data_IF_780938933949
#
_entry.id   IF_780938933949
#
_cell.length_a   1.000
_cell.length_b   1.000
_cell.length_c   1.000
_cell.angle_alpha   90.00
_cell.angle_beta   90.00
_cell.angle_gamma   90.00
#
_symmetry.space_group_name_H-M   'P 1'
#
loop_
_entity.id
_entity.type
_entity.pdbx_description
1 polymer ?
#
# COMPACT_ATOMS: atom_id res chain seq x y z
N UNK A 1 16.37 -26.75 -3.44
CA UNK A 1 17.23 -26.37 -2.55
C UNK A 1 18.55 -27.16 -3.08
N UNK A 2 19.74 -27.21 -3.44
CA UNK A 2 21.09 -28.53 -3.69
C UNK A 2 22.01 -27.40 -3.71
N UNK A 3 23.05 -28.41 -3.66
CA UNK A 3 24.33 -28.02 -3.64
C UNK A 3 24.75 -27.99 -4.90
N UNK A 4 25.08 -27.30 -5.96
CA UNK A 4 25.22 -26.97 -7.39
C UNK A 4 26.91 -25.91 -7.37
N UNK A 5 26.95 -25.93 -6.16
CA UNK A 5 28.07 -25.11 -6.04
C UNK A 5 29.28 -25.79 -6.67
N UNK A 6 29.98 -25.68 -7.92
CA UNK A 6 31.13 -25.70 -8.67
C UNK A 6 30.80 -27.73 -9.12
N UNK A 7 29.15 -27.98 -8.71
CA UNK A 7 28.85 -29.15 -9.25
C UNK A 7 27.70 -29.44 -10.31
N UNK A 8 28.17 -28.99 -11.53
CA UNK A 8 26.75 -28.88 -12.73
C UNK A 8 25.79 -29.56 -12.67
N UNK A 9 24.39 -29.26 -12.82
CA UNK A 9 23.57 -30.01 -13.07
C UNK A 9 22.59 -29.16 -13.94
N UNK A 10 21.22 -30.14 -14.57
CA UNK A 10 20.36 -29.34 -15.05
C UNK A 10 19.40 -27.92 -14.74
N UNK A 11 19.48 -27.28 -15.64
CA UNK A 11 19.21 -25.76 -15.35
C UNK A 11 17.94 -25.69 -14.25
N UNK A 12 16.63 -26.10 -15.00
CA UNK A 12 15.24 -25.98 -13.80
C UNK A 12 15.97 -26.97 -12.81
N UNK A 13 16.74 -27.62 -12.57
CA UNK A 13 16.85 -28.21 -11.10
C UNK A 13 17.47 -27.51 -10.57
N UNK A 14 18.22 -26.51 -10.69
CA UNK A 14 19.76 -25.86 -9.96
C UNK A 14 19.18 -25.65 -8.55
N UNK A 15 20.05 -24.93 -7.75
CA UNK A 15 19.29 -23.97 -6.03
C UNK A 15 18.89 -22.97 -7.40
N UNK A 16 17.98 -22.65 -6.05
CA UNK A 16 17.14 -21.21 -7.19
C UNK A 16 16.04 -21.63 -8.00
N UNK A 17 16.11 -22.44 -8.85
CA UNK A 17 14.94 -22.52 -9.74
C UNK A 17 13.58 -22.63 -9.10
N UNK A 18 12.64 -22.52 -10.14
CA UNK A 18 11.53 -22.64 -9.64
C UNK A 18 11.47 -24.18 -10.17
N UNK A 19 11.32 -25.38 -9.56
CA UNK A 19 11.79 -26.58 -10.18
C UNK A 19 11.10 -27.23 -11.23
N UNK A 20 11.78 -26.92 -12.60
CA UNK A 20 11.14 -27.62 -13.57
C UNK A 20 10.06 -26.74 -14.37
N UNK A 21 10.69 -25.41 -13.96
CA UNK A 21 9.34 -24.24 -14.80
C UNK A 21 10.76 -23.33 -15.44
N UNK A 22 11.72 -23.09 -14.36
CA UNK A 22 12.05 -22.12 -14.69
C UNK A 22 13.85 -22.03 -13.86
N UNK A 23 14.91 -21.95 -14.78
CA UNK A 23 16.50 -21.75 -14.24
C UNK A 23 16.27 -20.63 -13.51
N UNK A 24 17.28 -21.11 -12.36
CA UNK A 24 17.64 -19.20 -11.37
C UNK A 24 18.49 -18.58 -13.23
N UNK A 25 18.42 -17.05 -12.84
CA UNK A 25 19.19 -16.20 -13.67
C UNK A 25 20.55 -16.18 -13.42
N UNK A 26 20.79 -16.54 -11.86
CA UNK A 26 22.55 -16.76 -11.83
C UNK A 26 22.14 -17.81 -10.91
N UNK A 27 23.53 -18.13 -10.70
CA UNK A 27 24.20 -19.12 -9.67
C UNK A 27 24.65 -18.28 -8.45
N UNK A 28 23.84 -17.97 -7.17
CA UNK A 28 24.35 -17.49 -6.34
C UNK A 28 24.91 -17.92 -4.87
N UNK A 29 25.18 -19.24 -5.14
CA UNK A 29 25.45 -19.73 -4.03
C UNK A 29 27.17 -19.64 -3.57
N UNK A 30 26.67 -19.61 -2.23
CA UNK A 30 28.27 -19.68 -1.78
C UNK A 30 28.78 -21.27 -1.52
N UNK A 31 29.92 -21.51 -1.52
CA UNK A 31 30.79 -22.91 -1.39
C UNK A 31 30.35 -23.47 0.03
N UNK A 32 30.54 -25.03 0.20
CA UNK A 32 29.86 -25.63 1.35
C UNK A 32 30.16 -25.12 2.61
N UNK A 33 29.39 -25.58 3.38
CA UNK A 33 30.14 -25.13 5.32
C UNK A 33 29.25 -23.84 5.07
N UNK A 34 28.97 -22.50 4.07
CA UNK A 34 28.39 -21.90 4.81
C UNK A 34 27.05 -21.50 4.49
N UNK A 35 26.56 -20.41 5.52
CA UNK A 35 24.77 -20.32 5.29
C UNK A 35 24.54 -19.95 4.03
N UNK A 36 23.45 -20.39 3.25
CA UNK A 36 22.64 -19.68 1.66
C UNK A 36 21.49 -19.08 2.72
N UNK A 37 21.08 -17.86 2.00
CA UNK A 37 19.76 -17.20 2.50
C UNK A 37 18.90 -17.19 1.20
N UNK A 38 17.95 -17.44 1.42
CA UNK A 38 16.46 -17.66 0.76
C UNK A 38 15.64 -16.17 1.64
N UNK A 39 14.92 -15.49 0.49
CA UNK A 39 13.78 -14.29 0.43
C UNK A 39 13.24 -14.79 -0.35
N UNK A 40 11.92 -15.32 -0.35
CA UNK A 40 10.83 -15.52 -1.03
C UNK A 40 9.49 -14.56 -1.26
N UNK A 41 9.00 -14.06 -1.96
CA UNK A 41 8.18 -13.54 -2.27
C UNK A 41 7.17 -14.33 -3.31
N UNK A 42 5.90 -14.55 -2.34
CA UNK A 42 5.30 -15.90 -3.34
C UNK A 42 4.03 -15.11 -3.40
N UNK A 43 3.27 -15.05 -4.52
CA UNK A 43 1.78 -14.90 -4.74
C UNK A 43 1.15 -16.02 -5.95
N UNK A 44 0.38 -16.67 -4.64
CA UNK A 44 -0.37 -17.75 -5.21
C UNK A 44 -1.05 -17.76 -6.70
N UNK A 45 -1.63 -18.67 -7.28
CA UNK A 45 -2.58 -18.23 -8.79
C UNK A 45 -3.70 -18.45 -7.87
N UNK A 46 -4.62 -17.50 -8.76
CA UNK A 46 -6.25 -17.35 -8.90
C UNK A 46 -7.12 -17.73 -9.93
N UNK A 47 -7.80 -19.21 -10.22
CA UNK A 47 -8.19 -19.49 -10.56
C UNK A 47 -9.95 -19.52 -10.07
N UNK A 48 -10.71 -19.10 -10.94
CA UNK A 48 -12.36 -19.09 -10.66
C UNK A 48 -13.13 -19.79 -11.82
N UNK A 49 -14.04 -20.14 -11.75
CA UNK A 49 -14.69 -21.33 -12.57
C UNK A 49 -13.97 -21.80 -14.03
N UNK A 50 -12.67 -21.97 -13.49
CA UNK A 50 -11.78 -22.75 -14.65
C UNK A 50 -10.65 -21.63 -15.29
N UNK A 51 -10.95 -20.18 -14.93
CA UNK A 51 -10.51 -19.21 -15.46
C UNK A 51 -9.19 -18.47 -14.52
N UNK A 52 -8.32 -18.82 -15.18
CA UNK A 52 -6.67 -18.08 -14.59
C UNK A 52 -7.08 -16.78 -14.53
N UNK A 53 -7.38 -16.16 -13.49
CA UNK A 53 -7.49 -14.66 -13.25
C UNK A 53 -5.93 -14.30 -12.85
N UNK A 54 -5.33 -14.66 -12.48
CA UNK A 54 -3.99 -14.39 -12.35
C UNK A 54 -3.26 -15.71 -11.83
N UNK A 55 -1.65 -15.93 -12.71
CA UNK A 55 -0.65 -17.28 -12.67
C UNK A 55 -0.21 -17.24 -11.42
N UNK A 56 -0.17 -16.04 -10.43
CA UNK A 56 0.57 -15.98 -9.17
C UNK A 56 1.95 -16.40 -9.66
N UNK A 57 3.11 -15.86 -8.89
CA UNK A 57 4.58 -15.49 -9.46
C UNK A 57 4.99 -15.95 -7.87
N UNK A 58 6.67 -16.24 -8.50
CA UNK A 58 7.75 -16.10 -7.17
C UNK A 58 8.91 -15.55 -7.63
N UNK A 59 9.11 -15.11 -6.36
CA UNK A 59 10.43 -13.91 -6.68
C UNK A 59 11.21 -14.43 -5.58
N UNK A 60 12.62 -15.07 -5.99
CA UNK A 60 13.28 -15.09 -5.54
C UNK A 60 14.97 -14.53 -4.93
N UNK A 61 15.66 -14.53 -4.34
CA UNK A 61 16.66 -13.84 -3.90
C UNK A 61 17.44 -14.72 -3.27
N UNK A 62 18.65 -15.20 -3.31
CA UNK A 62 19.67 -15.93 -3.35
C UNK A 62 20.87 -15.40 -2.53
N UNK A 63 21.36 -15.09 -1.67
CA UNK A 63 22.23 -14.36 -0.69
C UNK A 63 22.28 -12.43 -1.33
N UNK A 64 20.85 -12.38 -0.91
CA UNK A 64 20.88 -10.92 -1.46
C UNK A 64 20.87 -10.68 -2.99
N UNK A 65 21.01 -11.49 -4.25
CA UNK A 65 20.84 -11.21 -5.47
C UNK A 65 19.45 -12.53 -6.14
N UNK A 66 18.94 -11.13 -6.88
CA UNK A 66 17.77 -12.22 -7.74
C UNK A 66 18.05 -12.94 -8.54
N UNK A 67 17.43 -14.33 -7.95
CA UNK A 67 17.90 -15.45 -9.07
C UNK A 67 16.42 -15.79 -10.00
N UNK A 68 15.42 -15.28 -9.17
CA UNK A 68 13.63 -15.14 -9.73
C UNK A 68 13.37 -14.26 -9.71
N UNK A 69 13.01 -13.54 -10.89
CA UNK A 69 12.36 -12.27 -10.67
C UNK A 69 10.65 -12.29 -11.38
N UNK A 70 9.71 -12.31 -10.27
CA UNK A 70 8.29 -12.27 -10.62
C UNK A 70 7.78 -13.67 -11.51
N UNK A 71 8.59 -14.53 -11.42
CA UNK A 71 8.54 -15.81 -12.25
C UNK A 71 7.15 -16.27 -12.32
N UNK A 72 6.57 -16.72 -13.36
CA UNK A 72 5.08 -17.08 -13.61
C UNK A 72 4.89 -18.80 -13.09
N UNK A 73 4.21 -19.29 -12.33
CA UNK A 73 3.64 -20.01 -11.76
C UNK A 73 2.51 -21.00 -12.73
N UNK A 74 3.17 -22.31 -12.81
CA UNK A 74 2.25 -23.40 -13.00
C UNK A 74 1.33 -24.12 -11.49
N UNK A 75 0.44 -24.91 -12.70
CA UNK A 75 -0.36 -25.60 -11.52
C UNK A 75 0.16 -26.78 -10.46
N UNK A 76 1.83 -26.95 -10.06
CA UNK A 76 2.96 -27.89 -10.00
C UNK A 76 3.24 -28.81 -10.77
N UNK A 77 4.13 -29.56 -10.01
CA UNK A 77 4.56 -30.65 -11.12
C UNK A 77 6.18 -31.11 -10.43
N UNK A 78 6.57 -31.90 -10.36
CA UNK A 78 7.37 -32.73 -10.82
C UNK A 78 9.01 -33.27 -11.77
N UNK A 79 10.11 -33.69 -11.56
CA UNK A 79 10.96 -33.79 -12.38
C UNK A 79 10.47 -33.85 -13.93
N UNK A 80 10.69 -33.00 -14.88
CA UNK A 80 9.68 -32.99 -16.27
C UNK A 80 8.73 -33.67 -16.19
N UNK A 81 7.37 -32.56 -15.62
CA UNK A 81 6.36 -32.63 -15.80
C UNK A 81 5.59 -31.24 -15.06
N UNK A 82 4.95 -30.58 -15.47
CA UNK A 82 4.24 -29.38 -15.76
C UNK A 82 2.79 -29.55 -15.84
N UNK A 83 2.00 -29.30 -15.00
CA UNK A 83 0.61 -29.11 -14.95
C UNK A 83 -0.07 -27.92 -14.96
N UNK A 84 -1.06 -27.94 -15.82
CA UNK A 84 -1.89 -26.53 -16.17
C UNK A 84 -2.62 -25.62 -14.58
N UNK A 85 -3.07 -24.56 -14.32
CA UNK A 85 -3.32 -23.92 -13.88
C UNK A 85 -4.85 -23.72 -13.72
N UNK A 86 -5.81 -25.36 -13.56
CA UNK A 86 -6.96 -25.07 -14.20
C UNK A 86 -8.43 -25.87 -12.79
N UNK A 87 -7.55 -25.50 -11.90
CA UNK A 87 -8.63 -25.72 -10.41
C UNK A 87 -7.92 -24.27 -9.17
N UNK A 88 -9.18 -24.33 -8.54
CA UNK A 88 -9.01 -23.57 -7.25
C UNK A 88 -7.75 -24.02 -6.49
N UNK A 89 -6.97 -23.02 -5.92
CA UNK A 89 -5.65 -23.58 -4.97
C UNK A 89 -6.12 -22.53 -4.08
N UNK A 90 -5.84 -22.97 -2.80
CA UNK A 90 -6.33 -22.85 -1.36
C UNK A 90 -5.86 -21.32 -1.55
N UNK A 91 -6.38 -20.56 -0.90
CA UNK A 91 -5.80 -19.18 -0.22
C UNK A 91 -4.36 -19.04 0.80
N UNK A 92 -4.54 -20.47 1.74
CA UNK A 92 -3.47 -20.65 2.56
C UNK A 92 -3.02 -21.74 2.29
N UNK A 93 -1.60 -22.17 2.42
CA UNK A 93 -0.83 -23.84 2.49
C UNK A 93 0.10 -23.33 3.15
N UNK A 94 0.38 -24.95 3.54
CA UNK A 94 2.00 -25.35 4.50
C UNK A 94 3.46 -24.73 3.74
N UNK A 95 3.78 -24.50 4.20
CA UNK A 95 6.24 -24.72 3.87
C UNK A 95 6.22 -25.92 4.49
N UNK A 96 7.05 -26.76 3.23
CA UNK A 96 6.99 -27.73 3.57
C UNK A 96 8.78 -27.98 3.20
N UNK A 97 10.03 -28.46 3.73
CA UNK A 97 10.97 -29.01 3.89
C UNK A 97 11.23 -30.22 2.97
N UNK A 98 11.55 -30.01 2.09
CA UNK A 98 11.67 -31.67 1.21
C UNK A 98 13.04 -32.70 1.90
N UNK A 99 12.70 -33.75 2.40
CA UNK A 99 13.64 -34.61 2.54
C UNK A 99 13.97 -35.44 0.94
N UNK A 100 15.08 -35.58 0.32
CA UNK A 100 15.14 -36.00 -0.63
C UNK A 100 17.12 -37.25 -0.56
N UNK A 101 17.13 -37.20 0.61
CA UNK A 101 17.95 -38.61 1.03
C UNK A 101 19.47 -37.63 1.78
N UNK A 102 19.52 -36.60 1.61
CA UNK A 102 20.75 -35.95 1.80
C UNK A 102 20.77 -34.83 3.42
N UNK A 103 21.67 -35.18 4.10
CA UNK A 103 21.11 -33.93 5.24
C UNK A 103 21.26 -32.89 4.95
N UNK A 104 20.26 -31.97 5.36
CA UNK A 104 20.36 -30.14 5.06
C UNK A 104 19.99 -29.66 6.28
N UNK A 105 20.58 -28.88 7.14
CA UNK A 105 20.31 -27.80 8.05
C UNK A 105 19.03 -26.72 7.58
N UNK A 106 18.57 -26.49 8.45
CA UNK A 106 18.19 -25.31 8.64
C UNK A 106 17.91 -24.30 9.63
N UNK A 107 18.13 -23.18 9.60
CA UNK A 107 17.74 -21.59 10.73
C UNK A 107 16.79 -20.41 10.07
N UNK A 108 16.30 -20.25 11.40
CA UNK A 108 16.11 -18.35 11.04
C UNK A 108 14.94 -18.66 9.67
N UNK A 109 13.52 -19.44 9.94
CA UNK A 109 12.67 -19.21 9.38
C UNK A 109 11.44 -18.18 9.75
N UNK A 110 10.88 -17.62 9.17
CA UNK A 110 9.73 -16.98 9.45
C UNK A 110 8.99 -16.52 8.06
N UNK A 111 7.85 -16.36 8.57
CA UNK A 111 6.86 -16.03 7.51
C UNK A 111 6.20 -14.39 7.79
N UNK A 112 5.78 -13.95 6.80
CA UNK A 112 4.74 -12.59 7.07
C UNK A 112 3.70 -12.51 5.68
N UNK A 113 2.14 -12.69 6.34
CA UNK A 113 1.28 -12.11 5.00
C UNK A 113 1.95 -11.42 4.17
N UNK A 114 1.53 -11.20 2.60
CA UNK A 114 1.47 -10.29 1.43
C UNK A 114 0.71 -9.37 1.91
N UNK A 115 0.28 -8.25 1.18
CA UNK A 115 -0.58 -7.23 1.35
C UNK A 115 -2.12 -7.62 0.58
N UNK A 116 -3.03 -7.72 0.87
CA UNK A 116 -3.82 -8.59 -0.64
C UNK A 116 -3.81 -8.07 -1.68
N UNK A 117 -4.33 -8.59 -2.73
CA UNK A 117 -4.20 -8.24 -4.28
C UNK A 117 -5.56 -7.58 -4.37
N UNK A 118 -5.75 -6.53 -5.23
CA UNK A 118 -7.53 -6.40 -6.17
C UNK A 118 -8.09 -7.26 -6.19
N UNK A 119 -7.38 -8.41 -7.08
CA UNK A 119 -8.12 -9.74 -7.30
C UNK A 119 -9.02 -10.29 -5.76
N UNK A 120 -7.91 -10.44 -4.66
CA UNK A 120 -8.07 -11.02 -3.57
C UNK A 120 -8.67 -10.07 -2.62
N UNK A 121 -10.04 -9.13 -3.00
CA UNK A 121 -10.48 -7.81 -2.29
C UNK A 121 -9.52 -7.02 -1.55
N UNK A 122 -7.98 -6.79 -1.93
CA UNK A 122 -7.20 -5.67 -1.62
C UNK A 122 -7.20 -4.90 -2.07
N UNK A 123 -6.56 -3.46 -1.78
CA UNK A 123 -6.25 -2.14 -2.24
C UNK A 123 -4.90 -1.78 -2.82
N UNK A 124 -4.17 -2.90 -2.77
CA UNK A 124 -2.54 -2.49 -2.97
C UNK A 124 -2.42 -3.31 -4.98
N UNK A 125 -2.75 -2.52 -5.59
CA UNK A 125 -2.60 -2.65 -6.89
C UNK A 125 -3.25 -1.48 -7.86
N UNK A 126 -3.07 -2.13 -9.15
CA UNK A 126 -4.13 -1.68 -10.13
C UNK A 126 -5.90 -1.49 -9.68
N UNK A 127 -6.43 -1.12 -9.27
CA UNK A 127 -7.85 -0.85 -8.95
C UNK A 127 -8.47 -0.71 -10.63
N UNK A 128 -9.85 -0.53 -10.72
CA UNK A 128 -10.53 -0.23 -11.95
C UNK A 128 -11.10 1.06 -10.80
N UNK A 129 -11.47 2.49 -11.57
CA UNK A 129 -11.99 3.34 -11.60
C UNK A 129 -13.32 3.12 -10.54
N UNK A 130 -14.47 2.21 -11.10
CA UNK A 130 -14.83 2.37 -9.93
C UNK A 130 -15.04 1.70 -8.37
N UNK A 131 -13.63 0.57 -8.09
CA UNK A 131 -13.13 0.07 -7.28
C UNK A 131 -12.49 1.16 -6.48
N UNK A 132 -11.74 2.47 -7.53
CA UNK A 132 -11.33 3.26 -6.39
C UNK A 132 -12.31 4.45 -5.76
N UNK A 133 -13.08 4.56 -6.55
CA UNK A 133 -14.22 5.69 -6.46
C UNK A 133 -14.76 5.15 -5.10
N UNK A 134 -15.40 3.59 -4.70
CA UNK A 134 -15.78 3.42 -3.52
C UNK A 134 -15.06 3.56 -2.48
N UNK A 135 -13.18 3.22 -2.99
CA UNK A 135 -12.96 2.91 -1.81
C UNK A 135 -12.56 4.63 -1.20
N UNK A 136 -12.37 5.29 -2.15
CA UNK A 136 -12.29 6.95 -1.69
C UNK A 136 -13.33 7.33 -0.93
N UNK A 137 -14.69 6.73 -1.35
CA UNK A 137 -16.31 6.60 0.02
C UNK A 137 -16.07 6.45 0.89
N UNK A 138 -15.22 4.93 1.26
CA UNK A 138 -15.29 4.67 2.26
C UNK A 138 -14.51 5.04 3.33
N UNK A 139 -12.62 5.26 2.56
CA UNK A 139 -12.27 6.23 3.25
C UNK A 139 -12.81 7.22 3.79
N UNK A 140 -13.72 8.34 3.05
CA UNK A 140 -14.46 9.68 3.49
C UNK A 140 -15.29 9.43 4.68
N UNK A 141 -16.34 8.23 4.56
CA UNK A 141 -16.92 7.90 5.73
C UNK A 141 -15.65 7.40 6.84
N UNK A 142 -15.13 7.02 7.19
CA UNK A 142 -14.20 6.47 8.36
C UNK A 142 -13.55 8.02 8.83
N UNK A 143 -13.35 8.64 8.02
CA UNK A 143 -12.92 10.08 8.29
C UNK A 143 -13.96 10.99 8.65
N UNK A 144 -14.98 10.92 8.51
CA UNK A 144 -16.59 11.39 8.93
C UNK A 144 -16.66 11.02 10.47
N UNK A 145 -16.75 9.74 10.37
CA UNK A 145 -17.05 8.91 11.41
C UNK A 145 -15.91 9.33 12.69
N UNK A 146 -15.09 8.93 12.93
CA UNK A 146 -13.32 9.94 13.38
C UNK A 146 -14.18 11.34 13.59
N UNK A 147 -14.76 11.83 13.29
CA UNK A 147 -14.98 13.82 13.28
C UNK A 147 -15.84 13.41 14.53
N UNK A 148 -16.48 12.68 14.60
CA UNK A 148 -17.91 12.47 15.52
C UNK A 148 -17.04 12.42 17.05
N UNK A 149 -15.80 11.76 17.04
CA UNK A 149 -15.07 11.88 18.44
C UNK A 149 -13.76 12.98 18.64
N UNK A 150 -13.95 14.42 17.57
CA UNK A 150 -13.02 15.01 17.44
C UNK A 150 -14.13 16.26 18.10
N UNK A 151 -13.08 17.28 18.38
CA UNK A 151 -13.83 18.99 18.75
C UNK A 151 -13.35 20.05 18.09
N UNK A 152 -13.62 21.20 17.85
CA UNK A 152 -13.15 22.50 17.64
C UNK A 152 -12.04 22.14 16.07
N UNK A 153 -11.08 22.62 16.46
CA UNK A 153 -10.12 22.56 14.73
C UNK A 153 -9.74 21.78 14.55
N UNK A 154 -9.91 20.18 15.26
CA UNK A 154 -9.80 18.54 14.49
C UNK A 154 -10.31 18.36 13.90
N UNK A 155 -11.86 18.60 14.45
CA UNK A 155 -13.05 18.04 13.81
C UNK A 155 -13.08 19.04 13.07
N UNK A 156 -12.88 20.16 12.54
CA UNK A 156 -13.01 20.85 11.45
C UNK A 156 -12.08 20.24 10.50
N UNK A 157 -10.91 20.60 10.66
CA UNK A 157 -10.07 20.02 9.44
C UNK A 157 -10.46 18.28 8.95
N UNK A 158 -10.84 17.56 9.81
CA UNK A 158 -10.82 16.24 9.77
C UNK A 158 -12.61 15.79 9.23
N UNK A 159 -13.18 16.50 8.66
CA UNK A 159 -14.25 17.45 7.90
C UNK A 159 -13.74 17.56 6.85
N UNK A 160 -13.07 18.11 6.90
CA UNK A 160 -12.65 18.97 5.23
C UNK A 160 -11.78 17.70 4.74
N UNK A 161 -11.13 17.44 5.39
CA UNK A 161 -9.95 15.99 5.11
C UNK A 161 -10.73 15.13 4.11
N UNK A 162 -12.28 14.95 4.57
CA UNK A 162 -13.31 13.62 4.57
C UNK A 162 -13.66 14.27 2.74
N UNK A 163 -13.93 16.02 2.44
CA UNK A 163 -14.35 16.17 1.47
C UNK A 163 -13.41 15.93 0.32
N UNK A 164 -12.24 15.71 0.54
CA UNK A 164 -10.84 15.60 -0.39
C UNK A 164 -11.25 14.20 -0.71
N UNK A 165 -11.99 13.00 -0.63
CA UNK A 165 -11.97 11.62 -0.97
C UNK A 165 -13.19 11.55 -1.19
N UNK A 166 -14.58 12.17 -0.52
CA UNK A 166 -16.22 12.30 -1.64
C UNK A 166 -16.64 13.07 -0.70
N UNK A 167 -17.32 14.38 -1.55
CA UNK A 167 -18.03 15.05 -1.04
C UNK A 167 -19.25 14.71 -0.71
N UNK A 168 -19.67 15.41 0.55
CA UNK A 168 -20.92 15.33 1.84
C UNK A 168 -21.40 16.08 2.03
N UNK A 169 -22.80 16.45 1.49
CA UNK A 169 -23.20 17.88 1.95
C UNK A 169 -23.23 18.06 3.35
N UNK A 170 -23.68 17.52 4.22
CA UNK A 170 -24.06 17.11 5.62
C UNK A 170 -22.29 17.45 6.54
N UNK A 171 -21.77 17.10 5.86
CA UNK A 171 -20.19 16.90 6.43
C UNK A 171 -19.89 18.63 6.09
N UNK A 172 -19.79 18.77 4.69
CA UNK A 172 -19.74 20.15 4.80
C UNK A 172 -20.15 21.41 5.24
N UNK A 173 -21.64 21.17 5.06
CA UNK A 173 -22.47 22.31 5.87
C UNK A 173 -22.01 22.22 7.46
N UNK A 174 -21.63 21.50 8.29
CA UNK A 174 -21.07 20.89 9.38
C UNK A 174 -19.35 21.55 9.07
N UNK A 175 -18.85 21.48 8.85
CA UNK A 175 -17.38 22.44 8.33
C UNK A 175 -17.29 23.39 8.39
N UNK A 176 -18.70 23.94 6.96
CA UNK A 176 -18.47 25.12 7.10
C UNK A 176 -18.78 26.17 7.36
N UNK A 177 -19.49 25.90 8.79
CA UNK A 177 -20.46 26.48 9.99
C UNK A 177 -19.24 26.99 10.94
N UNK A 178 -18.53 26.11 11.20
CA UNK A 178 -17.33 25.92 12.55
C UNK A 178 -15.97 26.56 11.29
N UNK A 179 -16.18 26.49 10.08
CA UNK A 179 -14.79 27.23 9.62
C UNK A 179 -14.78 28.96 9.98
N UNK A 180 -16.28 28.98 9.61
CA UNK A 180 -16.75 30.70 9.73
C UNK A 180 -16.25 31.06 11.52
N UNK A 181 -16.94 30.33 12.46
CA UNK A 181 -16.89 30.38 13.48
C UNK A 181 -15.19 30.64 13.66
N UNK A 182 -14.32 29.79 13.38
CA UNK A 182 -13.10 29.72 13.81
C UNK A 182 -11.78 30.78 13.18
N UNK A 183 -12.81 31.15 12.03
CA UNK A 183 -12.11 32.24 11.50
C UNK A 183 -11.93 33.71 11.76
N UNK A 184 -13.86 33.74 12.48
CA UNK A 184 -13.98 35.17 13.23
C UNK A 184 -13.41 35.07 14.11
N UNK A 185 -12.59 34.10 15.00
CA UNK A 185 -12.22 33.68 16.51
C UNK A 185 -10.84 34.29 15.97
N UNK A 186 -10.42 33.76 15.06
CA UNK A 186 -8.97 34.66 14.71
C UNK A 186 -8.86 35.84 14.54
N UNK A 187 -10.14 36.59 14.33
CA UNK A 187 -9.28 38.16 14.27
C UNK A 187 -9.77 38.55 15.32
N UNK A 188 -10.17 38.06 16.23
CA UNK A 188 -10.54 38.98 17.66
C UNK A 188 -9.07 38.59 18.56
N UNK A 189 -8.02 37.64 18.36
CA UNK A 189 -7.01 37.25 18.73
C UNK A 189 -5.40 38.26 18.50
N UNK A 190 -4.92 38.19 19.52
CA UNK A 190 -3.59 39.15 19.50
C UNK A 190 -2.69 38.35 18.57
N UNK A 191 -1.38 38.85 17.95
CA UNK A 191 -0.69 37.76 16.43
C UNK A 191 -0.05 36.86 17.70
N UNK A 192 0.29 37.14 18.99
CA UNK A 192 0.74 36.18 20.00
C UNK A 192 0.01 34.78 20.03
N UNK A 193 -1.02 35.17 20.28
CA UNK A 193 -1.95 33.97 20.24
C UNK A 193 -2.36 32.94 18.68
N UNK A 194 -2.28 34.37 17.69
CA UNK A 194 -2.56 33.18 16.51
C UNK A 194 -1.03 32.71 15.95
N UNK A 195 -0.20 32.76 16.58
CA UNK A 195 1.30 32.14 16.69
C UNK A 195 1.20 31.07 16.87
N UNK A 196 0.58 31.05 18.43
CA UNK A 196 0.16 30.06 19.56
C UNK A 196 0.19 28.52 19.04
N UNK A 197 -0.89 29.14 17.99
CA UNK A 197 -1.68 28.18 17.01
C UNK A 197 -1.61 28.30 15.30
N UNK A 198 0.00 28.10 15.41
CA UNK A 198 0.51 28.47 13.95
C UNK A 198 0.22 26.88 13.44
N UNK A 199 0.02 25.87 13.64
CA UNK A 199 -0.15 24.87 12.97
C UNK A 199 -1.51 24.61 12.46
N UNK A 200 -2.56 24.72 13.44
CA UNK A 200 -3.88 24.83 13.65
C UNK A 200 -4.06 25.53 12.24
N UNK A 201 -3.68 27.18 12.54
CA UNK A 201 -4.30 27.82 11.41
C UNK A 201 -3.67 26.94 9.95
N UNK A 202 -2.53 27.09 10.27
CA UNK A 202 -1.94 26.69 8.69
C UNK A 202 -2.51 25.36 7.94
N UNK A 203 -2.79 24.08 9.28
CA UNK A 203 -3.96 23.08 9.02
C UNK A 203 -5.02 23.55 7.93
N UNK A 204 -6.22 24.44 8.62
CA UNK A 204 -7.34 24.74 8.41
C UNK A 204 -7.16 25.32 6.73
N UNK A 205 -5.81 26.82 6.67
CA UNK A 205 -5.58 27.28 5.54
C UNK A 205 -5.48 26.09 4.23
N UNK A 206 -4.37 25.29 4.25
CA UNK A 206 -3.90 24.35 3.20
C UNK A 206 -4.91 23.38 2.87
N UNK A 207 -6.05 23.12 4.02
CA UNK A 207 -7.09 22.39 3.97
C UNK A 207 -8.16 22.94 2.54
N UNK A 208 -8.62 24.02 3.03
CA UNK A 208 -9.43 25.05 2.68
C UNK A 208 -8.66 25.14 1.04
N UNK A 209 -7.47 25.83 1.10
CA UNK A 209 -6.64 26.38 -0.48
C UNK A 209 -6.57 24.57 -1.48
N UNK A 210 -6.62 23.76 -0.53
CA UNK A 210 -6.84 22.12 -1.59
C UNK A 210 -8.10 22.08 -2.14
N UNK A 211 -9.07 22.50 -1.34
CA UNK A 211 -10.94 22.52 -1.73
C UNK A 211 -11.03 22.65 -2.85
N UNK A 212 -10.24 24.63 -2.76
CA UNK A 212 -10.29 25.54 -3.89
C UNK A 212 -9.95 24.71 -4.91
N UNK A 213 -7.76 24.21 -4.94
CA UNK A 213 -7.60 24.15 -6.17
C UNK A 213 -8.34 23.02 -7.08
N UNK A 214 -8.72 22.07 -6.19
CA UNK A 214 -9.36 21.16 -6.75
C UNK A 214 -11.03 21.39 -7.41
N UNK A 215 -11.73 22.87 -7.43
CA UNK A 215 -13.08 22.84 -7.41
C UNK A 215 -14.09 22.58 -6.47
N UNK A 216 -13.69 21.46 -5.41
CA UNK A 216 -14.18 21.03 -4.33
C UNK A 216 -15.32 21.97 -3.47
N UNK A 217 -14.76 23.17 -3.08
CA UNK A 217 -15.45 24.27 -3.12
C UNK A 217 -15.17 25.86 -3.89
N UNK A 218 -15.98 26.27 -3.68
CA UNK A 218 -15.72 27.84 -4.51
C UNK A 218 -14.57 28.43 -4.56
N UNK A 219 -14.60 29.21 -5.32
CA UNK A 219 -13.03 29.81 -5.35
C UNK A 219 -13.23 31.59 -4.63
N UNK A 220 -14.25 31.76 -4.71
CA UNK A 220 -14.72 32.76 -3.44
C UNK A 220 -14.91 32.78 -2.38
N UNK A 221 -14.90 31.69 -2.27
CA UNK A 221 -15.44 31.07 -0.48
C UNK A 221 -14.85 32.27 0.98
N UNK A 222 -15.90 32.92 0.66
CA UNK A 222 -14.75 34.08 1.87
C UNK A 222 -14.08 33.65 3.22
N UNK A 223 -14.61 32.79 4.00
CA UNK A 223 -13.75 32.22 5.45
C UNK A 223 -12.22 32.39 4.47
N UNK A 224 -12.04 31.22 3.10
CA UNK A 224 -10.81 30.93 3.19
C UNK A 224 -9.70 32.41 2.52
N UNK A 225 -10.77 32.97 2.05
CA UNK A 225 -9.98 34.52 1.46
C UNK A 225 -9.54 35.28 2.62
N UNK A 226 -10.41 35.09 3.95
CA UNK A 226 -10.20 36.06 5.08
C UNK A 226 -9.29 35.08 6.38
N UNK A 227 -9.10 33.80 6.19
CA UNK A 227 -8.11 33.04 6.61
C UNK A 227 -6.54 33.37 5.43
N UNK A 228 -6.87 33.85 4.36
CA UNK A 228 -5.80 33.98 3.70
C UNK A 228 -4.69 35.35 4.15
N UNK A 229 -5.58 36.60 4.54
CA UNK A 229 -5.37 37.56 4.61
C UNK A 229 -4.69 37.57 6.00
N UNK A 230 -5.26 36.55 6.88
CA UNK A 230 -4.52 36.89 7.85
C UNK A 230 -3.13 35.93 8.08
N UNK A 231 -3.27 34.81 7.21
CA UNK A 231 -1.58 34.23 7.34
C UNK A 231 -0.87 34.80 6.39
N UNK A 232 -1.33 35.82 5.37
CA UNK A 232 -0.25 36.71 4.90
C UNK A 232 0.28 37.87 5.76
N UNK A 233 -0.71 38.40 6.73
CA UNK A 233 -0.18 39.46 7.70
C UNK A 233 0.77 38.85 8.64
N UNK A 234 0.34 37.60 8.47
CA UNK A 234 1.34 36.98 10.23
C UNK A 234 2.63 36.54 8.98
N UNK A 235 2.83 36.74 8.01
CA UNK A 235 4.24 35.77 7.25
C UNK A 235 4.60 34.91 7.09
N UNK A 236 3.19 33.77 7.14
CA UNK A 236 3.50 32.01 6.62
C UNK A 236 3.28 31.96 5.64
N UNK A 237 2.70 32.52 4.66
CA UNK A 237 2.74 32.12 3.01
C UNK A 237 4.15 31.90 2.87
N UNK A 238 4.43 30.62 1.92
CA UNK A 238 5.96 30.83 1.30
C UNK A 238 5.72 31.94 0.04
N UNK A 239 6.73 32.43 0.29
CA UNK A 239 7.40 33.52 -1.31
C UNK A 239 7.54 32.65 -2.05
N UNK A 240 6.69 32.22 -3.40
CA UNK A 240 6.88 32.12 -4.68
C UNK A 240 7.99 32.38 -5.78
#
# INVERSE_FOLDING_TARGET
VLDNFNNPTYPDGSAGAVYGVMPPAVNALRAPGQWQSYDIIYRRPIVRDGVVLDQGSMTVLMNGVVVQDSTPLDGGGGHKKRKPLNHPYPDMGPIALQDHGNPVRYRNIWVRPLRPRPTDGGTDGRLSEAATTAKRAEIGAKLRASAAHMQGWDQTVRLLESQMYESDSAAWDASNRQVSELVEQLKVLTTKEQEMRRQQIMGLHNALSYLQRFDIIAADYEPAKELREIVDTLGWLKKK
#
